data_IF_326896176810
#
_entry.id   IF_326896176810
#
_cell.length_a   1.000
_cell.length_b   1.000
_cell.length_c   1.000
_cell.angle_alpha   90.00
_cell.angle_beta   90.00
_cell.angle_gamma   90.00
#
_symmetry.space_group_name_H-M   'P 1'
#
loop_
_entity.id
_entity.type
_entity.pdbx_description
1 polymer ?
#
# COMPACT_ATOMS: atom_id res chain seq x y z
N UNK A 1 32.67 -3.93 2.30
CA UNK A 1 31.94 -2.74 2.94
C UNK A 1 30.97 -3.38 3.83
N UNK A 2 31.08 -3.05 5.47
CA UNK A 2 29.77 -2.83 6.37
C UNK A 2 29.07 -1.58 6.85
N UNK A 3 28.17 -1.61 6.28
CA UNK A 3 27.09 -0.25 7.09
C UNK A 3 26.14 -0.46 8.19
N UNK A 4 26.43 -0.23 9.13
CA UNK A 4 25.87 -0.45 10.76
C UNK A 4 24.71 0.67 10.33
N UNK A 5 23.31 0.14 10.64
CA UNK A 5 21.95 1.27 10.92
C UNK A 5 22.19 2.02 9.72
N UNK A 6 21.98 1.98 8.93
CA UNK A 6 21.66 2.63 7.38
C UNK A 6 20.07 3.27 7.60
N UNK A 7 20.67 4.66 7.50
CA UNK A 7 19.03 5.54 7.13
C UNK A 7 19.07 5.89 6.10
N UNK A 8 17.59 6.98 5.83
CA UNK A 8 17.19 6.71 4.41
C UNK A 8 18.29 8.03 3.49
N UNK A 9 18.84 8.96 3.98
CA UNK A 9 20.16 9.77 3.46
C UNK A 9 21.25 9.11 2.92
N UNK A 10 21.20 7.82 3.60
CA UNK A 10 22.65 7.38 2.65
C UNK A 10 22.27 6.29 1.14
N UNK A 11 20.90 6.10 0.88
CA UNK A 11 20.63 6.29 0.09
C UNK A 11 21.14 6.47 -1.36
N UNK A 12 21.55 5.58 -2.25
CA UNK A 12 22.16 6.29 -2.99
C UNK A 12 23.09 4.90 -4.12
N UNK A 13 23.93 5.94 -5.25
CA UNK A 13 24.54 4.52 -6.16
C UNK A 13 26.26 4.29 -4.80
N UNK A 14 26.25 2.59 -5.21
CA UNK A 14 27.23 2.33 -4.27
C UNK A 14 28.57 2.22 -5.37
N UNK A 15 29.62 2.72 -5.58
CA UNK A 15 31.15 2.17 -6.13
C UNK A 15 31.55 1.22 -5.28
N UNK A 16 31.90 -0.31 -6.02
CA UNK A 16 32.74 -0.75 -5.41
C UNK A 16 33.88 -1.11 -6.98
N UNK A 17 35.15 -0.10 -6.19
CA UNK A 17 36.94 0.17 -7.08
C UNK A 17 38.02 -1.27 -6.50
N UNK A 18 38.40 -1.98 -6.85
CA UNK A 18 39.51 -3.05 -6.72
C UNK A 18 40.19 -2.14 -7.62
N UNK A 19 41.28 -2.08 -7.23
CA UNK A 19 42.59 -1.98 -8.08
C UNK A 19 44.00 -2.98 -7.42
N UNK A 20 44.52 -2.96 -8.78
CA UNK A 20 46.25 -4.05 -8.52
C UNK A 20 47.14 -2.89 -8.78
N UNK A 21 48.49 -3.47 -9.14
CA UNK A 21 49.56 -2.67 -9.61
C UNK A 21 49.41 -2.56 -11.17
N UNK A 22 48.64 -3.23 -11.82
CA UNK A 22 48.47 -2.62 -12.99
C UNK A 22 46.80 -2.64 -13.59
N UNK A 23 45.98 -2.90 -13.22
CA UNK A 23 44.52 -2.87 -13.17
C UNK A 23 43.48 -1.92 -12.35
N UNK A 24 42.49 -2.04 -12.71
CA UNK A 24 41.64 -1.78 -12.09
C UNK A 24 40.03 -1.88 -12.58
N UNK A 25 39.61 -2.30 -11.86
CA UNK A 25 37.79 -2.83 -11.97
C UNK A 25 37.02 -2.17 -11.21
N UNK A 26 36.07 -2.20 -11.70
CA UNK A 26 34.94 -0.89 -10.63
C UNK A 26 33.63 -1.77 -11.17
N UNK A 27 32.39 -1.74 -10.04
CA UNK A 27 30.99 -2.09 -10.26
C UNK A 27 30.32 -1.10 -9.42
N UNK A 28 29.08 -0.75 -10.00
CA UNK A 28 28.42 0.18 -9.29
C UNK A 28 26.67 -0.84 -9.35
N UNK A 29 26.07 -0.44 -7.90
CA UNK A 29 25.13 -0.31 -7.66
C UNK A 29 24.41 0.60 -6.61
N UNK A 30 22.64 0.56 -7.18
CA UNK A 30 22.15 1.67 -6.19
C UNK A 30 21.40 0.80 -5.08
N UNK A 31 21.82 1.50 -4.12
CA UNK A 31 21.12 1.02 -2.37
C UNK A 31 19.80 1.75 -2.11
N UNK A 32 19.10 1.10 -2.07
CA UNK A 32 17.91 1.66 -1.78
C UNK A 32 18.03 1.23 0.02
N UNK A 33 17.41 2.68 0.70
CA UNK A 33 16.95 2.32 2.16
C UNK A 33 15.03 2.78 2.07
N UNK A 34 14.66 1.86 2.88
CA UNK A 34 13.16 2.64 2.61
C UNK A 34 12.78 2.20 4.25
N UNK A 35 11.81 3.06 4.75
CA UNK A 35 10.74 3.24 6.00
C UNK A 35 9.33 2.63 5.82
N UNK A 36 9.06 1.60 6.22
CA UNK A 36 7.51 0.94 6.17
C UNK A 36 6.58 2.18 6.69
N UNK A 37 5.50 2.12 6.28
CA UNK A 37 4.26 3.01 6.25
C UNK A 37 3.84 2.62 8.06
N UNK A 38 3.58 3.87 8.71
CA UNK A 38 3.49 3.96 10.27
C UNK A 38 1.46 2.77 10.54
N UNK A 39 0.98 3.08 9.32
CA UNK A 39 0.04 2.94 8.83
C UNK A 39 -1.00 2.34 7.50
N UNK A 40 -1.47 0.86 7.65
CA UNK A 40 -1.82 1.25 6.29
C UNK A 40 -3.64 0.31 7.10
N UNK A 41 -4.94 1.10 5.68
CA UNK A 41 -5.80 1.08 6.29
C UNK A 41 -6.70 1.13 5.59
N UNK A 42 -8.32 0.68 5.34
CA UNK A 42 -8.72 0.41 4.55
C UNK A 42 -10.41 1.04 5.07
N UNK A 43 -11.20 1.81 4.71
CA UNK A 43 -12.39 2.36 4.85
C UNK A 43 -12.97 2.05 3.64
N UNK A 44 -14.64 1.66 4.48
CA UNK A 44 -15.61 1.89 3.66
C UNK A 44 -16.78 2.97 3.61
N UNK A 45 -17.18 3.71 3.03
CA UNK A 45 -18.43 4.48 2.86
C UNK A 45 -19.34 4.15 1.38
N UNK A 46 -20.70 4.15 1.77
CA UNK A 46 -21.33 4.18 0.90
C UNK A 46 -22.95 4.74 0.87
N UNK A 47 -23.61 4.43 -0.41
CA UNK A 47 -24.78 4.97 -0.94
C UNK A 47 -25.75 4.04 -1.38
N UNK A 48 -26.87 4.17 -1.95
CA UNK A 48 -27.73 2.83 -1.85
C UNK A 48 -27.34 1.96 -3.23
N UNK A 49 -26.52 2.67 -3.97
CA UNK A 49 -26.14 1.79 -5.19
C UNK A 49 -24.42 2.01 -5.33
N UNK A 50 -23.57 1.85 -4.92
CA UNK A 50 -22.64 1.55 -4.78
C UNK A 50 -21.74 2.13 -3.26
N UNK A 51 -20.46 1.22 -3.10
CA UNK A 51 -19.85 1.38 -2.11
C UNK A 51 -18.23 1.74 -2.39
N UNK A 52 -17.62 2.38 -1.99
CA UNK A 52 -16.38 2.99 -1.68
C UNK A 52 -15.51 2.69 -0.83
N UNK A 53 -14.15 1.92 -0.98
CA UNK A 53 -13.08 1.70 -0.26
C UNK A 53 -11.71 2.81 -0.16
N UNK A 54 -11.68 3.13 0.00
CA UNK A 54 -10.65 4.20 1.24
C UNK A 54 -9.63 3.17 1.25
N UNK A 55 -8.24 3.01 0.56
CA UNK A 55 -7.19 2.70 1.54
C UNK A 55 -5.95 3.89 1.68
N UNK A 56 -5.64 3.64 2.58
CA UNK A 56 -4.87 4.67 3.13
C UNK A 56 -3.33 4.38 3.51
N UNK A 57 -2.49 4.68 3.15
CA UNK A 57 -0.87 4.53 3.73
C UNK A 57 -0.24 5.65 4.32
N UNK A 58 -0.29 5.73 5.50
CA UNK A 58 0.73 6.86 6.12
C UNK A 58 2.55 7.11 6.00
N UNK A 59 2.82 8.03 6.38
CA UNK A 59 4.49 7.63 6.44
C UNK A 59 5.29 7.10 5.84
N UNK A 60 5.49 6.74 4.96
CA UNK A 60 6.64 6.24 4.70
C UNK A 60 7.63 6.57 3.26
N UNK A 61 8.68 6.15 3.07
CA UNK A 61 9.75 6.53 2.26
C UNK A 61 10.37 5.08 1.56
N UNK A 62 10.73 5.33 0.01
CA UNK A 62 10.52 6.44 -0.22
C UNK A 62 8.91 6.30 -1.26
N UNK A 63 8.57 7.25 -2.15
CA UNK A 63 6.54 7.18 -2.93
C UNK A 63 6.67 5.57 -2.83
N UNK A 64 5.32 5.31 -2.26
CA UNK A 64 4.60 3.96 -2.93
C UNK A 64 4.09 3.80 -3.69
N UNK A 65 3.28 2.58 -4.23
CA UNK A 65 2.22 2.54 -4.70
C UNK A 65 1.23 1.28 -4.26
N UNK A 66 0.20 2.16 -4.26
CA UNK A 66 -1.44 1.05 -3.56
C UNK A 66 -1.84 0.84 -4.61
N UNK A 67 -2.45 -0.18 -4.72
CA UNK A 67 -3.68 -1.04 -5.56
C UNK A 67 -4.67 -1.83 -4.77
N UNK A 68 -6.05 -1.19 -5.12
CA UNK A 68 -6.55 -1.82 -4.55
C UNK A 68 -7.87 -3.01 -5.67
N UNK A 69 -7.86 -4.54 -4.87
CA UNK A 69 -8.67 -5.36 -5.70
C UNK A 69 -9.80 -6.44 -4.55
N UNK A 70 -10.91 -6.94 -5.54
CA UNK A 70 -11.40 -7.89 -4.72
C UNK A 70 -11.15 -8.82 -5.06
N UNK A 71 -11.38 -10.35 -4.41
CA UNK A 71 -11.81 -11.44 -4.34
C UNK A 71 -12.54 -11.90 -5.08
N UNK A 72 -12.46 -12.91 -6.24
CA UNK A 72 -13.24 -13.76 -6.99
C UNK A 72 -14.31 -14.69 -5.70
N UNK A 73 -15.53 -14.62 -6.42
CA UNK A 73 -16.13 -15.30 -6.07
C UNK A 73 -16.33 -17.19 -5.59
N UNK A 74 -15.53 -17.55 -6.73
CA UNK A 74 -14.99 -18.59 -6.66
C UNK A 74 -13.66 -19.14 -6.76
N UNK A 75 -12.79 -17.67 -7.10
CA UNK A 75 -11.82 -18.19 -7.01
C UNK A 75 -10.62 -16.94 -6.42
N UNK A 76 -10.13 -17.48 -4.93
CA UNK A 76 -9.25 -16.93 -4.59
C UNK A 76 -7.98 -16.15 -4.60
N UNK A 77 -7.59 -16.55 -6.27
CA UNK A 77 -6.30 -16.56 -6.82
C UNK A 77 -6.73 -15.11 -7.67
N UNK A 78 -7.70 -15.13 -7.89
CA UNK A 78 -8.12 -14.10 -9.27
C UNK A 78 -8.88 -12.62 -8.11
N UNK A 79 -7.72 -11.47 -8.60
CA UNK A 79 -7.60 -10.50 -7.91
C UNK A 79 -8.67 -9.38 -9.10
N UNK A 80 -9.81 -9.19 -8.99
CA UNK A 80 -10.15 -8.46 -9.45
C UNK A 80 -9.95 -6.65 -8.99
N UNK A 81 -9.47 -6.28 -10.04
CA UNK A 81 -9.37 -4.29 -9.24
C UNK A 81 -10.58 -3.63 -9.61
N UNK A 82 -10.49 -2.92 -8.42
CA UNK A 82 -11.52 -2.06 -8.51
C UNK A 82 -11.16 -0.50 -9.03
N UNK A 83 -12.53 -0.27 -9.60
CA UNK A 83 -12.57 1.01 -10.00
C UNK A 83 -12.24 2.12 -9.34
N UNK A 84 -10.98 3.11 -9.85
CA UNK A 84 -10.06 3.80 -8.74
C UNK A 84 -10.66 4.88 -9.17
N UNK A 85 -11.49 5.50 -8.43
CA UNK A 85 -12.13 7.10 -9.04
C UNK A 85 -11.39 8.92 -8.22
N UNK A 86 -10.58 8.28 -7.24
CA UNK A 86 -10.12 9.73 -6.61
C UNK A 86 -8.11 8.42 -6.35
N UNK A 87 -7.46 9.54 -6.31
CA UNK A 87 -6.31 9.33 -5.33
C UNK A 87 -5.08 9.93 -5.32
N UNK A 88 -4.55 10.29 -4.39
CA UNK A 88 -3.58 11.52 -3.82
C UNK A 88 -2.40 10.78 -3.48
N UNK A 89 -1.15 12.03 -4.03
CA UNK A 89 0.04 11.68 -2.52
C UNK A 89 0.80 12.46 -2.21
N UNK A 90 1.00 12.79 -0.74
CA UNK A 90 1.38 14.10 -0.34
C UNK A 90 2.96 13.46 0.10
N UNK A 91 3.83 14.55 0.11
CA UNK A 91 4.86 14.17 0.78
C UNK A 91 5.28 15.39 1.63
N UNK A 92 5.25 14.66 3.03
CA UNK A 92 5.51 15.87 4.22
C UNK A 92 7.14 16.87 3.72
N UNK A 93 7.03 18.04 3.60
CA UNK A 93 8.29 18.68 3.90
C UNK A 93 9.15 18.40 4.92
N UNK A 94 8.79 18.23 5.86
CA UNK A 94 10.05 18.26 7.05
C UNK A 94 10.26 17.01 7.06
N UNK A 95 9.96 15.50 7.12
CA UNK A 95 10.12 14.59 7.14
C UNK A 95 10.68 13.77 6.49
N UNK A 96 10.09 13.84 4.99
CA UNK A 96 10.19 13.39 3.16
C UNK A 96 9.00 12.34 3.19
N UNK A 97 8.61 11.82 4.25
CA UNK A 97 7.70 10.59 4.05
C UNK A 97 6.76 10.71 3.21
N UNK A 98 6.05 10.13 2.90
CA UNK A 98 4.71 9.99 1.94
C UNK A 98 3.77 9.36 2.30
N UNK A 99 2.54 9.67 2.45
CA UNK A 99 1.37 9.69 2.42
C UNK A 99 0.58 9.25 1.30
N UNK A 100 -0.26 8.23 1.41
CA UNK A 100 -1.02 8.16 -0.09
C UNK A 100 -2.46 7.78 -0.38
N UNK A 101 -3.25 8.06 -0.78
CA UNK A 101 -4.49 7.24 -0.93
C UNK A 101 -5.10 6.86 -2.06
N UNK A 102 -5.90 5.60 -1.87
CA UNK A 102 -6.87 5.60 -3.13
C UNK A 102 -7.97 5.20 -2.89
N UNK A 103 -8.85 5.51 -3.74
CA UNK A 103 -10.43 5.28 -3.52
C UNK A 103 -11.18 4.22 -4.93
N UNK A 104 -11.38 3.60 -4.22
CA UNK A 104 -12.05 2.41 -5.31
C UNK A 104 -13.54 2.11 -5.03
N UNK A 105 -14.01 1.85 -6.13
CA UNK A 105 -15.42 1.79 -6.43
C UNK A 105 -16.06 0.36 -6.66
N UNK A 106 -16.83 -0.27 -6.31
CA UNK A 106 -18.19 -0.63 -7.33
C UNK A 106 -19.87 -0.58 -6.63
N UNK A 107 -20.06 -1.50 -7.61
CA UNK A 107 -21.61 -1.46 -7.36
C UNK A 107 -22.48 -2.29 -6.48
N UNK A 108 -23.28 -2.38 -5.43
CA UNK A 108 -23.55 -2.80 -4.26
C UNK A 108 -24.18 -4.17 -5.02
N UNK A 109 -24.92 -4.29 -6.10
CA UNK A 109 -25.03 -5.22 -6.71
C UNK A 109 -24.56 -6.70 -7.02
N UNK A 110 -22.83 -6.09 -7.41
CA UNK A 110 -21.72 -6.61 -7.99
C UNK A 110 -20.73 -7.26 -6.67
N UNK A 111 -21.76 -7.21 -5.41
CA UNK A 111 -20.60 -7.21 -4.64
C UNK A 111 -21.33 -8.49 -3.63
N UNK A 112 -20.89 -9.46 -3.28
CA UNK A 112 -21.27 -10.14 -2.06
C UNK A 112 -21.13 -10.04 -0.77
N UNK A 113 -21.75 -10.52 0.17
CA UNK A 113 -21.66 -10.84 1.63
C UNK A 113 -20.42 -11.80 1.77
N UNK A 114 -19.61 -11.02 2.59
CA UNK A 114 -18.19 -12.23 2.76
C UNK A 114 -17.09 -11.42 1.23
N UNK A 115 -17.44 -10.85 0.67
CA UNK A 115 -16.10 -10.66 -0.35
C UNK A 115 -15.32 -9.94 0.14
N UNK A 116 -14.00 -10.34 0.17
CA UNK A 116 -12.59 -9.41 0.69
C UNK A 116 -12.20 -8.62 -0.07
N UNK A 117 -11.79 -7.83 -0.04
CA UNK A 117 -11.15 -6.42 -0.33
C UNK A 117 -9.46 -6.08 0.09
N UNK A 118 -8.90 -6.18 -0.72
CA UNK A 118 -7.14 -5.93 -0.73
C UNK A 118 -6.95 -5.04 -0.84
N UNK A 119 -6.00 -4.04 -0.01
CA UNK A 119 -5.30 -3.07 -0.51
C UNK A 119 -3.84 -3.31 -0.53
N UNK A 120 -3.25 -3.59 -1.28
CA UNK A 120 -1.56 -3.84 -1.65
C UNK A 120 -0.69 -2.82 -1.69
N UNK A 121 0.33 -2.82 -0.45
CA UNK A 121 1.18 -1.47 -0.34
C UNK A 121 2.52 -2.16 -1.04
N UNK A 122 3.04 -1.35 -1.89
CA UNK A 122 4.35 -1.54 -2.51
C UNK A 122 5.38 -0.37 -2.43
N UNK A 123 6.49 -0.94 -2.15
CA UNK A 123 7.33 0.50 -2.03
C UNK A 123 8.83 0.18 -3.65
N UNK A 124 8.46 0.98 -4.65
CA UNK A 124 8.87 0.36 -5.97
C UNK A 124 10.42 0.25 -6.13
N UNK A 125 11.14 -0.88 -6.68
CA UNK A 125 12.73 -0.58 -6.37
C UNK A 125 13.07 -1.72 -5.60
N UNK A 126 12.14 -2.14 -4.16
CA UNK A 126 12.32 -2.84 -3.08
C UNK A 126 11.53 -4.31 -3.24
N UNK A 127 11.93 -4.73 -2.21
CA UNK A 127 11.28 -6.47 -2.26
C UNK A 127 9.90 -6.52 -1.13
N UNK A 128 9.59 -4.96 -0.51
CA UNK A 128 8.66 -4.63 0.50
C UNK A 128 6.85 -4.57 -0.21
N UNK A 129 6.35 -5.47 0.57
CA UNK A 129 5.08 -5.42 0.42
C UNK A 129 4.06 -5.66 1.70
N UNK A 130 3.07 -4.99 1.69
CA UNK A 130 2.02 -5.53 2.56
C UNK A 130 0.82 -5.45 2.28
N UNK A 131 0.23 -6.32 2.85
CA UNK A 131 -1.41 -6.58 2.28
C UNK A 131 -1.88 -6.49 3.54
N UNK A 132 -3.24 -5.46 2.87
CA UNK A 132 -4.40 -5.04 4.17
C UNK A 132 -5.71 -6.09 3.96
N UNK A 133 -6.65 -6.75 4.16
CA UNK A 133 -7.43 -7.31 3.33
C UNK A 133 -8.84 -6.63 4.69
N UNK A 134 -10.21 -5.87 4.02
CA UNK A 134 -11.26 -5.37 4.42
C UNK A 134 -12.21 -6.92 3.96
N UNK A 135 -13.63 -7.41 4.86
CA UNK A 135 -13.99 -7.97 4.80
C UNK A 135 -15.76 -7.15 4.37
N UNK A 136 -16.11 -7.41 3.69
CA UNK A 136 -17.23 -6.72 3.13
C UNK A 136 -18.68 -7.14 3.60
N UNK A 137 -19.17 -6.52 4.20
CA UNK A 137 -20.61 -6.79 4.48
C UNK A 137 -21.45 -5.94 3.84
N UNK A 138 -22.74 -6.01 3.58
CA UNK A 138 -23.43 -4.97 3.18
C UNK A 138 -24.19 -4.41 4.63
N UNK A 139 -24.36 -3.17 4.75
CA UNK A 139 -24.94 -2.91 6.25
C UNK A 139 -26.16 -3.26 6.21
N UNK A 140 -26.54 -4.12 7.32
CA UNK A 140 -27.99 -4.38 7.57
C UNK A 140 -27.75 -2.82 8.46
N UNK A 141 -29.23 -2.32 8.35
CA UNK A 141 -30.05 -1.70 9.38
C UNK A 141 -30.07 -1.85 10.69
N UNK A 142 -29.67 -1.50 11.45
CA UNK A 142 -30.00 -1.79 12.49
C UNK A 142 -30.21 -3.42 13.11
N UNK A 143 -29.09 -3.90 13.70
CA UNK A 143 -29.49 -4.73 14.91
C UNK A 143 -29.19 -3.77 16.24
N UNK A 144 -30.29 -3.44 17.02
CA UNK A 144 -30.58 -3.63 18.48
C UNK A 144 -30.15 -2.04 19.02
N UNK A 145 -31.27 -1.63 18.71
CA UNK A 145 -31.95 -0.85 20.21
C UNK A 145 -32.05 -1.46 21.03
N UNK A 146 -31.07 -1.68 21.70
CA UNK A 146 -30.62 -2.47 23.38
C UNK A 146 -31.06 -1.33 24.10
N UNK A 147 -32.34 -0.77 24.56
CA UNK A 147 -31.99 -0.39 26.09
C UNK A 147 -31.53 -1.56 26.93
N UNK A 148 -30.69 -0.50 27.44
CA UNK A 148 -29.90 -0.70 28.97
C UNK A 148 -30.29 -0.04 29.80
N UNK A 149 -31.33 -0.21 30.62
CA UNK A 149 -31.63 0.04 32.11
C UNK A 149 -31.84 1.35 32.66
#
# INVERSE_FOLDING_TARGET
MKIMNPTTNIAGEYKCLVSTLGDHDSRMKNMIVFEPETQLTIKKSMDDKYVNFTCLANDLYPSPKLLLYKGAKNDFHSRMRLSITEWDIKRNPDNRKYTMFIVGTNKISELDPGTLIHCELKIPGTGYVKLKSFLYYPQSDQLGNGKYN
#
